data_IF_085234440903
#
_entry.id   IF_085234440903
#
_cell.length_a   1.000
_cell.length_b   1.000
_cell.length_c   1.000
_cell.angle_alpha   90.00
_cell.angle_beta   90.00
_cell.angle_gamma   90.00
#
_symmetry.space_group_name_H-M   'P 1'
#
loop_
_entity.id
_entity.type
_entity.pdbx_description
1 polymer ?
#
# COMPACT_ATOMS: atom_id res chain seq x y z
N UNK A 1 9.40 32.67 18.36
CA UNK A 1 9.50 31.73 16.90
C UNK A 1 8.54 32.71 16.25
N UNK A 2 8.73 33.11 14.90
CA UNK A 2 8.23 33.49 14.52
C UNK A 2 7.56 32.70 13.10
N UNK A 3 6.32 32.82 13.28
CA UNK A 3 5.63 32.03 12.23
C UNK A 3 5.67 32.14 10.97
N UNK A 4 5.79 31.01 9.88
CA UNK A 4 5.95 31.89 8.74
C UNK A 4 4.61 31.53 8.22
N UNK A 5 4.42 32.69 7.66
CA UNK A 5 2.91 33.33 6.68
C UNK A 5 2.51 32.17 5.91
N UNK A 6 1.38 31.46 6.27
CA UNK A 6 0.38 30.53 5.77
C UNK A 6 0.00 30.86 4.23
N UNK A 7 0.38 32.13 3.46
CA UNK A 7 0.39 32.26 2.63
C UNK A 7 1.03 32.31 1.93
N UNK A 8 2.47 31.54 2.52
CA UNK A 8 3.28 31.18 1.86
C UNK A 8 3.30 29.77 1.51
N UNK A 9 2.59 28.84 2.14
CA UNK A 9 2.69 27.92 1.83
C UNK A 9 2.05 27.01 0.31
N UNK A 10 2.71 26.66 -0.46
CA UNK A 10 2.37 25.94 -2.10
C UNK A 10 0.95 25.27 -1.83
N UNK A 11 0.15 25.37 -2.63
CA UNK A 11 -0.65 24.08 -2.67
C UNK A 11 -0.06 22.86 -2.73
N UNK A 12 -0.66 21.86 -1.54
CA UNK A 12 0.47 20.13 -1.61
C UNK A 12 -0.86 19.34 -2.80
N UNK A 13 -0.38 19.97 -4.23
CA UNK A 13 -0.43 18.95 -5.00
C UNK A 13 0.21 17.74 -5.24
N UNK A 14 1.36 17.84 -4.69
CA UNK A 14 1.74 17.06 -5.23
C UNK A 14 2.54 15.55 -4.14
N UNK A 15 1.74 15.56 -3.19
CA UNK A 15 1.36 14.12 -2.79
C UNK A 15 -0.08 13.28 -2.75
N UNK A 16 -0.56 13.98 -3.40
CA UNK A 16 -1.60 13.40 -4.44
C UNK A 16 -1.70 13.25 -5.49
N UNK A 17 -0.49 12.66 -6.33
CA UNK A 17 -0.43 12.47 -7.63
C UNK A 17 -1.05 11.59 -8.11
N UNK A 18 -2.27 10.63 -7.69
CA UNK A 18 -3.03 9.74 -7.65
C UNK A 18 -4.41 9.81 -8.05
N UNK A 19 -5.11 9.95 -9.01
CA UNK A 19 -6.50 9.94 -9.14
C UNK A 19 -6.90 8.83 -7.93
N UNK A 20 -8.07 9.25 -7.01
CA UNK A 20 -8.21 8.48 -6.08
C UNK A 20 -9.37 7.30 -6.27
N UNK A 21 -9.68 7.87 -7.88
CA UNK A 21 -10.71 6.93 -8.65
C UNK A 21 -10.18 5.97 -9.59
N UNK A 22 -8.61 6.08 -10.10
CA UNK A 22 -7.95 5.06 -10.81
C UNK A 22 -6.81 4.11 -10.53
N UNK A 23 -7.00 4.21 -8.88
CA UNK A 23 -5.93 3.08 -8.32
C UNK A 23 -6.69 1.57 -8.26
N UNK A 24 -5.70 0.98 -8.77
CA UNK A 24 -5.48 -0.48 -8.23
C UNK A 24 -5.75 -0.54 -6.93
N UNK A 25 -5.52 -0.61 -6.33
CA UNK A 25 -5.19 -0.21 -4.16
C UNK A 25 -6.46 0.93 -4.08
N UNK A 26 -7.63 0.08 -3.14
CA UNK A 26 -8.89 0.96 -2.41
C UNK A 26 -7.79 1.21 -1.30
N UNK A 27 -8.05 2.44 -0.79
CA UNK A 27 -8.26 2.94 1.09
C UNK A 27 -9.26 3.09 1.34
N UNK A 28 -9.63 2.49 2.32
CA UNK A 28 -11.23 3.33 3.09
C UNK A 28 -11.01 3.49 4.18
N UNK A 29 -11.58 4.74 4.70
CA UNK A 29 -11.37 4.76 6.41
C UNK A 29 -12.84 3.22 6.64
N UNK A 30 -12.37 2.67 7.96
CA UNK A 30 -13.34 1.53 8.79
C UNK A 30 -14.53 2.63 9.47
N UNK A 31 -15.91 1.71 8.99
CA UNK A 31 -17.05 2.42 9.99
C UNK A 31 -16.62 1.61 11.18
N UNK A 32 -16.12 3.04 11.49
CA UNK A 32 -16.24 2.57 13.04
C UNK A 32 -17.31 2.67 14.55
N UNK A 33 -17.69 1.41 14.68
CA UNK A 33 -18.52 0.90 16.04
C UNK A 33 -18.42 1.01 17.06
N UNK A 34 -16.97 0.90 17.20
CA UNK A 34 -16.17 0.99 19.03
C UNK A 34 -16.55 2.15 19.67
N UNK A 35 -17.07 2.86 20.54
CA UNK A 35 -17.08 3.71 21.53
C UNK A 35 -15.44 4.03 21.71
N UNK A 36 -14.62 2.94 22.22
CA UNK A 36 -13.21 3.52 22.68
C UNK A 36 -12.64 4.27 22.20
N UNK A 37 -12.71 4.02 20.40
CA UNK A 37 -11.92 5.04 19.66
C UNK A 37 -12.57 6.16 19.43
N UNK A 38 -13.81 6.40 19.60
CA UNK A 38 -14.54 8.01 20.08
C UNK A 38 -14.05 8.25 21.24
N UNK A 39 -13.72 7.27 22.48
CA UNK A 39 -13.33 8.30 23.48
C UNK A 39 -11.97 8.35 23.59
N UNK A 40 -11.02 8.10 22.76
CA UNK A 40 -9.84 8.11 22.49
C UNK A 40 -9.60 9.31 21.36
N UNK A 41 -10.56 9.62 20.58
CA UNK A 41 -10.24 10.63 19.59
C UNK A 41 -10.49 11.67 20.71
N UNK A 42 -11.95 12.20 21.41
CA UNK A 42 -12.04 13.15 22.63
C UNK A 42 -10.97 13.31 22.92
N UNK A 43 -10.72 12.26 24.10
CA UNK A 43 -9.69 12.48 25.24
C UNK A 43 -8.13 13.15 24.51
N UNK A 44 -8.12 12.80 23.26
CA UNK A 44 -7.01 13.65 22.07
C UNK A 44 -6.90 15.17 22.00
N UNK A 45 -8.29 15.08 21.42
CA UNK A 45 -8.90 16.98 21.36
C UNK A 45 -8.98 17.56 22.61
N UNK A 46 -8.68 17.34 23.95
CA UNK A 46 -8.83 18.15 24.61
C UNK A 46 -7.44 17.95 25.26
N UNK A 47 -6.68 17.33 25.06
CA UNK A 47 -5.03 17.37 25.14
C UNK A 47 -4.62 18.28 23.89
N UNK A 48 -5.25 19.18 23.06
CA UNK A 48 -4.52 20.08 22.44
C UNK A 48 -4.00 19.02 20.95
N UNK A 49 -4.62 18.04 20.46
CA UNK A 49 -4.42 17.45 19.14
C UNK A 49 -5.89 17.58 18.47
N UNK A 50 -5.82 17.88 17.26
CA UNK A 50 -6.90 18.37 16.37
C UNK A 50 -7.20 17.24 15.60
N UNK A 51 -8.95 16.71 15.39
CA UNK A 51 -9.36 15.54 14.32
C UNK A 51 -8.83 16.42 12.82
N UNK A 52 -8.16 14.84 12.57
CA UNK A 52 -8.20 15.31 11.07
C UNK A 52 -8.91 14.26 10.20
N UNK A 53 -9.35 14.31 8.74
CA UNK A 53 -10.21 13.15 7.58
C UNK A 53 -8.78 12.68 6.92
N UNK A 54 -7.58 13.32 6.82
CA UNK A 54 -6.38 13.12 6.02
C UNK A 54 -4.57 12.98 7.41
N UNK A 55 -4.52 12.53 8.22
CA UNK A 55 -3.13 12.33 8.88
C UNK A 55 -1.99 12.43 7.55
N UNK A 56 -2.39 11.84 6.68
CA UNK A 56 -1.11 12.36 5.43
C UNK A 56 -1.30 14.08 4.13
N UNK A 57 -2.24 14.64 5.22
CA UNK A 57 -2.36 16.03 4.52
C UNK A 57 -1.00 16.78 5.57
N UNK A 58 -0.78 17.94 5.05
CA UNK A 58 0.48 18.96 5.78
C UNK A 58 0.15 19.29 6.85
N UNK A 59 -1.44 19.58 7.06
CA UNK A 59 -1.86 20.32 7.64
C UNK A 59 -2.17 19.79 9.39
N UNK A 60 -1.59 17.99 9.43
CA UNK A 60 -1.61 17.35 10.30
C UNK A 60 0.19 16.93 10.82
N UNK A 61 1.05 17.19 10.29
CA UNK A 61 2.84 18.10 10.43
C UNK A 61 2.85 18.15 12.11
N UNK A 62 2.00 19.01 12.47
CA UNK A 62 1.63 19.34 14.02
C UNK A 62 1.03 18.17 14.99
N UNK A 63 0.84 17.28 14.69
CA UNK A 63 0.21 16.43 15.27
C UNK A 63 -1.16 16.49 15.19
N UNK A 64 -2.05 15.46 14.78
CA UNK A 64 -3.75 15.01 14.63
C UNK A 64 -4.13 13.53 15.12
N UNK A 65 -5.44 13.37 15.41
CA UNK A 65 -5.66 11.99 15.61
C UNK A 65 -6.75 11.66 14.63
N UNK A 66 -6.62 11.08 14.28
CA UNK A 66 -7.86 10.04 13.40
C UNK A 66 -8.37 8.60 13.19
N UNK A 67 -9.15 7.91 12.63
CA UNK A 67 -8.84 6.46 12.43
C UNK A 67 -8.26 6.32 11.47
N UNK A 68 -7.66 4.84 11.25
CA UNK A 68 -6.61 4.57 10.47
C UNK A 68 -7.31 4.26 9.42
N UNK A 69 -6.71 4.61 7.98
CA UNK A 69 -7.24 4.49 6.78
C UNK A 69 -6.46 3.00 6.24
N UNK A 70 -7.44 2.23 5.51
CA UNK A 70 -7.07 0.90 5.97
C UNK A 70 -7.36 0.38 4.66
N UNK A 71 -6.33 -0.31 3.77
CA UNK A 71 -5.93 -0.95 2.05
C UNK A 71 -7.56 -2.56 2.55
N UNK A 72 -8.84 -1.67 2.42
CA UNK A 72 -9.54 -2.89 2.15
C UNK A 72 -10.77 -1.94 0.84
N UNK A 73 -11.75 -3.35 0.51
CA UNK A 73 -12.46 -2.76 -0.52
C UNK A 73 -13.69 -4.04 0.08
N UNK A 74 -15.27 -3.39 0.15
CA UNK A 74 -15.91 -4.09 0.48
C UNK A 74 -15.73 -5.18 1.70
N UNK A 75 -15.22 -4.19 2.56
CA UNK A 75 -15.10 -4.83 3.90
C UNK A 75 -13.75 -6.04 3.88
N UNK A 76 -13.17 -6.24 3.08
CA UNK A 76 -12.05 -7.42 3.00
C UNK A 76 -10.88 -6.91 2.41
N UNK A 77 -9.84 -7.44 3.44
CA UNK A 77 -8.65 -6.60 2.74
C UNK A 77 -8.47 -6.94 1.66
N UNK A 78 -7.37 -5.89 0.97
CA UNK A 78 -7.36 -5.37 -0.24
C UNK A 78 -5.58 -5.46 -0.74
N UNK A 79 -4.82 -6.46 -1.15
CA UNK A 79 -3.67 -6.78 -1.23
C UNK A 79 -3.56 -6.46 -2.65
N UNK A 80 -1.92 -5.79 -2.87
CA UNK A 80 -1.42 -6.17 -4.29
C UNK A 80 -1.84 -6.76 -5.30
N UNK A 81 -1.94 -7.88 -4.58
CA UNK A 81 -2.09 -9.31 -5.58
C UNK A 81 -3.69 -9.15 -6.07
N UNK A 82 -4.65 -8.94 -4.80
CA UNK A 82 -5.94 -8.40 -5.52
C UNK A 82 -6.24 -7.38 -6.17
N UNK A 83 -5.31 -6.17 -6.30
CA UNK A 83 -5.36 -4.96 -7.16
C UNK A 83 -4.71 -5.08 -8.48
N UNK A 84 -3.80 -5.69 -8.48
CA UNK A 84 -2.96 -6.08 -10.01
C UNK A 84 -3.00 -7.29 -10.60
N UNK A 85 -2.98 -8.45 -9.92
CA UNK A 85 -3.07 -9.46 -10.19
C UNK A 85 -3.73 -10.41 -10.44
N UNK A 86 -4.71 -10.67 -9.72
CA UNK A 86 -6.41 -10.64 -9.89
C UNK A 86 -7.32 -10.37 -11.16
N UNK A 87 -7.19 -8.65 -10.90
CA UNK A 87 -7.39 -7.88 -11.88
C UNK A 87 -6.90 -8.17 -13.25
N UNK A 88 -5.79 -8.73 -13.15
CA UNK A 88 -5.41 -9.12 -15.12
C UNK A 88 -5.24 -10.84 -15.16
N UNK A 89 -5.51 -11.09 -14.41
CA UNK A 89 -5.72 -12.74 -14.32
C UNK A 89 -5.91 -13.64 -15.61
N UNK A 90 -7.03 -12.77 -16.37
CA UNK A 90 -7.38 -13.31 -17.86
C UNK A 90 -6.41 -12.98 -18.94
N UNK A 91 -5.47 -12.38 -18.62
CA UNK A 91 -4.63 -11.92 -19.97
C UNK A 91 -3.84 -13.09 -20.28
N UNK A 92 -3.65 -13.59 -21.14
CA UNK A 92 -2.77 -14.34 -22.30
C UNK A 92 -1.32 -14.73 -21.86
N UNK A 93 -1.27 -13.27 -21.05
CA UNK A 93 0.61 -12.72 -21.52
C UNK A 93 1.03 -13.18 -20.35
N UNK A 94 -0.04 -13.39 -18.67
CA UNK A 94 0.22 -13.16 -17.84
C UNK A 94 0.44 -14.56 -16.93
N UNK A 95 1.31 -15.27 -16.09
CA UNK A 95 1.71 -16.40 -15.86
C UNK A 95 2.00 -15.83 -14.57
N UNK A 96 1.31 -16.55 -13.57
CA UNK A 96 1.49 -16.80 -12.02
C UNK A 96 1.88 -18.01 -11.39
N UNK A 97 3.07 -17.93 -10.59
CA UNK A 97 3.45 -19.10 -10.50
C UNK A 97 3.42 -18.87 -8.72
N UNK A 98 2.77 -20.13 -7.86
CA UNK A 98 2.95 -19.99 -6.46
C UNK A 98 3.51 -20.93 -5.74
N UNK A 99 4.38 -20.89 -5.08
CA UNK A 99 5.04 -21.63 -4.12
C UNK A 99 6.26 -22.03 -4.72
N UNK A 100 6.79 -21.61 -5.47
CA UNK A 100 7.76 -21.34 -6.12
C UNK A 100 8.97 -20.65 -5.36
N UNK A 101 9.88 -20.96 -4.56
CA UNK A 101 11.02 -20.33 -4.57
C UNK A 101 12.14 -19.99 -5.60
N UNK A 102 12.25 -18.41 -5.51
CA UNK A 102 13.60 -18.34 -6.99
C UNK A 102 15.12 -18.55 -5.77
N UNK A 103 15.97 -19.54 -6.31
CA UNK A 103 16.68 -19.66 -5.75
C UNK A 103 18.02 -18.85 -6.73
N UNK A 104 18.63 -18.87 -7.83
CA UNK A 104 19.01 -18.16 -8.50
C UNK A 104 19.00 -17.62 -9.84
N UNK A 105 19.88 -16.00 -10.22
CA UNK A 105 19.59 -15.82 -11.64
C UNK A 105 20.84 -16.41 -12.52
N UNK A 106 19.88 -16.94 -13.49
CA UNK A 106 20.91 -17.61 -14.95
C UNK A 106 21.40 -16.36 -15.70
N UNK A 107 22.92 -15.92 -15.58
CA UNK A 107 23.41 -15.24 -16.65
C UNK A 107 24.69 -15.80 -17.41
N UNK A 108 24.15 -15.33 -18.36
CA UNK A 108 25.43 -15.61 -19.67
C UNK A 108 26.34 -15.04 -19.67
N UNK A 109 27.29 -15.13 -20.38
CA UNK A 109 29.32 -15.07 -20.58
C UNK A 109 29.30 -13.43 -21.25
N UNK A 110 28.04 -12.61 -21.84
CA UNK A 110 27.39 -11.49 -22.33
C UNK A 110 27.13 -10.91 -21.40
N UNK A 111 26.72 -11.19 -20.04
CA UNK A 111 26.25 -11.15 -18.53
C UNK A 111 24.40 -10.39 -18.80
N UNK A 112 23.55 -11.03 -20.02
CA UNK A 112 22.58 -10.58 -19.77
C UNK A 112 22.07 -11.87 -19.01
N UNK A 113 20.97 -11.46 -18.91
CA UNK A 113 19.76 -12.32 -17.64
C UNK A 113 18.57 -13.25 -18.54
N UNK A 114 19.39 -14.69 -18.79
CA UNK A 114 18.31 -15.60 -19.49
C UNK A 114 17.24 -16.59 -18.84
N UNK A 115 17.18 -16.36 -17.43
CA UNK A 115 15.38 -16.58 -16.34
C UNK A 115 16.30 -16.71 -15.14
N UNK A 116 15.24 -17.57 -14.90
CA UNK A 116 15.52 -17.96 -13.08
C UNK A 116 15.39 -19.41 -12.99
N UNK A 117 15.99 -19.84 -12.01
CA UNK A 117 16.09 -21.27 -11.22
C UNK A 117 15.36 -21.29 -10.18
N UNK A 118 14.15 -21.85 -10.14
CA UNK A 118 13.30 -21.59 -8.72
C UNK A 118 13.04 -23.06 -8.47
N UNK A 119 12.36 -23.23 -6.87
CA UNK A 119 12.23 -24.66 -6.61
C UNK A 119 10.64 -24.41 -5.82
N UNK A 120 9.98 -25.72 -6.65
CA UNK A 120 8.69 -25.47 -5.69
C UNK A 120 8.18 -26.33 -4.95
N UNK A 121 7.36 -25.91 -3.48
CA UNK A 121 6.99 -26.53 -2.59
C UNK A 121 6.93 -27.94 -2.86
N UNK A 122 6.31 -28.37 -3.95
CA UNK A 122 5.83 -30.08 -3.63
C UNK A 122 7.27 -30.76 -4.36
N UNK A 123 7.74 -30.11 -4.64
CA UNK A 123 9.48 -30.77 -5.07
C UNK A 123 10.65 -30.62 -4.76
N UNK A 124 10.94 -31.54 -3.01
CA UNK A 124 11.66 -30.82 -2.43
C UNK A 124 13.35 -30.90 -2.24
N UNK A 125 13.50 -31.51 -3.73
CA UNK A 125 14.60 -31.66 -4.53
C UNK A 125 14.45 -31.38 -6.16
N UNK A 126 13.76 -31.15 -6.48
CA UNK A 126 14.07 -30.65 -7.50
C UNK A 126 14.04 -28.64 -8.18
N UNK A 127 15.09 -28.18 -8.65
CA UNK A 127 15.06 -27.12 -9.34
C UNK A 127 14.70 -27.29 -10.57
N UNK A 128 13.79 -25.95 -10.89
CA UNK A 128 13.26 -25.95 -12.31
C UNK A 128 13.81 -24.85 -13.07
N UNK A 129 13.94 -24.25 -13.91
CA UNK A 129 14.44 -23.11 -15.04
C UNK A 129 13.23 -22.64 -15.28
N UNK A 130 13.05 -21.51 -15.09
CA UNK A 130 12.05 -20.66 -16.00
C UNK A 130 12.61 -19.67 -17.18
N UNK A 131 12.22 -19.37 -18.01
CA UNK A 131 13.18 -18.51 -19.10
C UNK A 131 11.80 -17.93 -19.31
#
# INVERSE_FOLDING_TARGET
LERADINSIPENDKFRNHDENKGMMDVTVLEDSNEINQLFIESCEKNGFHQTKDYNAEESLNGCVTLSQVSTKHGKRWSTASGYLLSAIKRDNLHILINAHTCRVLVDEQKQTKGVVIKRASSLDKEEVIQ
#
